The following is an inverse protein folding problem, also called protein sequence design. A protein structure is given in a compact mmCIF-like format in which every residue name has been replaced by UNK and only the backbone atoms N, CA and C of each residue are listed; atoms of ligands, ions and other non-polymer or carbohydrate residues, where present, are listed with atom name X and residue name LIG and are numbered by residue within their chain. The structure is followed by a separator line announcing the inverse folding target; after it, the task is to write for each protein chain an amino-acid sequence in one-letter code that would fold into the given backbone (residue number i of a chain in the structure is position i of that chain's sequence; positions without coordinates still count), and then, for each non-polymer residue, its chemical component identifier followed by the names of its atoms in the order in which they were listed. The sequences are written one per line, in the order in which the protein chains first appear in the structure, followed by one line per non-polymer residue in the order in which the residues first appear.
data_IF_568076638534
#
_entry.id   IF_568076638534
#
_cell.length_a   1.000
_cell.length_b   1.000
_cell.length_c   1.000
_cell.angle_alpha   90.00
_cell.angle_beta   90.00
_cell.angle_gamma   90.00
#
_symmetry.space_group_name_H-M   'P 1'
#
loop_
_entity.id
_entity.type
_entity.pdbx_description
1 polymer ?
#
# COMPACT_ATOMS: atom_id res chain seq x y z
N UNK A 1 -0.36 -10.94 9.76
CA UNK A 1 0.18 -9.67 10.18
C UNK A 1 -0.40 -9.23 10.45
N UNK A 2 -2.11 -8.20 10.90
CA UNK A 2 -2.79 -7.36 10.88
C UNK A 2 -2.71 -5.95 11.28
N UNK A 3 -1.99 -5.03 10.62
CA UNK A 3 -1.78 -3.74 10.73
C UNK A 3 -3.06 -3.01 10.81
N UNK A 4 -2.87 -2.08 11.43
CA UNK A 4 -4.24 -1.17 11.78
C UNK A 4 -4.78 -0.27 10.54
N UNK A 5 -5.70 0.02 10.49
CA UNK A 5 -6.01 0.48 9.19
C UNK A 5 -5.27 1.74 8.81
N UNK A 6 -4.83 2.25 7.55
CA UNK A 6 -3.80 3.38 7.43
C UNK A 6 -5.29 4.41 6.90
N UNK A 7 -4.50 5.86 7.99
CA UNK A 7 -5.35 6.91 8.57
C UNK A 7 -5.73 7.40 6.71
N UNK A 8 -6.95 8.12 7.09
CA UNK A 8 -7.72 8.58 5.88
C UNK A 8 -6.84 10.15 5.35
N UNK A 9 -6.33 10.93 6.28
CA UNK A 9 -5.62 12.07 6.17
C UNK A 9 -3.87 11.90 7.02
N UNK A 10 -3.35 12.42 6.14
CA UNK A 10 -2.00 12.15 6.65
C UNK A 10 -1.12 13.47 6.26
N UNK A 11 -0.49 14.55 7.47
CA UNK A 11 0.20 15.58 7.24
C UNK A 11 1.40 15.26 7.25
N UNK A 12 2.09 15.45 6.12
CA UNK A 12 3.85 15.24 5.61
C UNK A 12 4.67 15.81 6.39
N UNK A 13 4.39 17.07 6.76
CA UNK A 13 5.40 17.85 7.17
C UNK A 13 5.31 17.86 8.78
N UNK A 14 3.90 17.38 9.35
CA UNK A 14 4.40 16.93 10.63
C UNK A 14 4.97 15.48 10.79
N UNK A 15 4.78 14.61 9.71
CA UNK A 15 5.44 13.64 9.59
C UNK A 15 7.00 13.59 9.77
N UNK A 16 7.43 14.33 8.70
CA UNK A 16 8.55 14.89 8.69
C UNK A 16 9.50 15.41 9.87
N UNK A 17 8.82 16.28 10.45
CA UNK A 17 9.62 16.87 11.56
C UNK A 17 9.53 15.83 13.42
N UNK A 18 8.94 14.88 12.31
CA UNK A 18 8.62 13.69 14.17
C UNK A 18 9.46 12.50 13.42
N UNK A 19 9.54 12.39 12.43
CA UNK A 19 10.36 11.18 11.93
C UNK A 19 9.82 9.87 11.82
N UNK A 20 8.13 9.77 12.22
CA UNK A 20 7.34 8.70 12.54
C UNK A 20 7.67 8.24 11.62
N UNK A 21 7.01 6.38 11.44
CA UNK A 21 6.88 6.31 10.53
C UNK A 21 5.48 5.26 10.31
N UNK A 22 4.55 5.58 9.33
CA UNK A 22 2.84 4.96 9.33
C UNK A 22 3.09 3.65 9.01
N UNK A 23 2.78 2.46 9.75
CA UNK A 23 2.80 1.45 9.43
C UNK A 23 0.97 1.01 9.11
N UNK A 24 0.56 0.90 7.80
CA UNK A 24 -0.80 0.42 7.97
C UNK A 24 -1.53 -0.46 6.32
N UNK A 25 -2.60 -0.94 7.13
CA UNK A 25 -3.21 -1.84 5.49
C UNK A 25 -4.57 -1.47 4.99
N UNK A 26 -4.69 -1.26 3.79
CA UNK A 26 -5.66 -0.70 3.06
C UNK A 26 -6.67 -2.38 2.64
N UNK A 27 -7.12 -2.30 1.97
CA UNK A 27 -8.45 -3.60 1.37
C UNK A 27 -8.03 -3.43 0.23
N UNK A 28 -7.93 -4.50 -0.18
CA UNK A 28 -7.89 -4.45 -1.93
C UNK A 28 -9.30 -3.80 -2.78
N UNK A 29 -9.76 -4.43 -1.56
CA UNK A 29 -11.65 -4.18 -1.91
C UNK A 29 -11.68 -2.24 -2.00
N UNK A 30 -10.77 -1.88 -1.99
CA UNK A 30 -10.98 -0.48 -1.46
C UNK A 30 -10.28 0.41 -2.69
N UNK A 31 -10.15 -0.43 -3.63
CA UNK A 31 -9.15 0.08 -4.41
C UNK A 31 -9.49 -0.20 -5.81
N UNK A 32 -10.60 0.71 -6.40
CA UNK A 32 -11.55 -0.15 -7.21
C UNK A 32 -10.72 -0.80 -8.88
N UNK A 33 -9.71 -0.45 -9.47
CA UNK A 33 -9.11 -0.48 -10.15
C UNK A 33 -8.05 -2.16 -10.19
N UNK A 34 -7.98 -2.15 -8.88
CA UNK A 34 -7.42 -3.51 -8.80
C UNK A 34 -7.85 -4.35 -8.16
N UNK A 35 -8.92 -4.41 -7.55
CA UNK A 35 -10.28 -4.71 -7.29
C UNK A 35 -11.36 -5.72 -8.02
N UNK A 36 -11.02 -5.15 -9.26
CA UNK A 36 -11.78 -5.50 -10.63
C UNK A 36 -10.88 -6.78 -11.44
N UNK A 37 -9.51 -7.02 -11.01
CA UNK A 37 -8.79 -7.81 -11.20
C UNK A 37 -8.14 -9.02 -10.40
N UNK A 38 -9.04 -9.26 -9.08
CA UNK A 38 -8.35 -9.79 -8.02
C UNK A 38 -9.94 -10.64 -8.13
N UNK A 39 -9.70 -12.18 -8.03
CA UNK A 39 -10.51 -13.22 -8.07
C UNK A 39 -11.38 -13.49 -7.07
N UNK A 40 -10.46 -13.25 -5.70
CA UNK A 40 -11.25 -13.14 -4.31
C UNK A 40 -10.64 -11.96 -3.87
N UNK A 41 -11.32 -11.09 -3.51
CA UNK A 41 -11.37 -10.16 -2.42
C UNK A 41 -10.81 -10.30 -1.13
N UNK A 42 -11.77 -11.25 -0.27
CA UNK A 42 -11.61 -11.94 0.43
C UNK A 42 -10.29 -12.97 1.22
N UNK A 43 -9.53 -12.39 2.15
CA UNK A 43 -8.43 -13.76 3.06
C UNK A 43 -9.31 -14.64 3.63
N UNK A 44 -9.46 -15.70 2.31
CA UNK A 44 -10.15 -17.16 2.60
C UNK A 44 -9.15 -17.78 3.79
N UNK A 45 -7.61 -17.36 3.80
CA UNK A 45 -6.26 -17.61 4.52
C UNK A 45 -5.66 -17.03 5.40
N UNK A 46 -5.98 -17.31 6.85
CA UNK A 46 -5.30 -16.72 7.72
C UNK A 46 -3.97 -16.50 7.61
N UNK A 47 -2.86 -16.83 7.13
CA UNK A 47 -1.96 -16.99 6.51
C UNK A 47 -1.44 -15.86 5.54
N UNK A 48 -2.27 -15.73 4.52
CA UNK A 48 -2.34 -15.32 3.27
C UNK A 48 -2.87 -13.57 2.93
N UNK A 49 -2.04 -12.80 2.62
CA UNK A 49 -2.29 -11.07 2.44
C UNK A 49 -2.93 -10.92 1.14
N UNK A 50 -4.01 -11.88 0.75
CA UNK A 50 -4.45 -11.86 -0.56
C UNK A 50 -5.32 -10.86 -1.01
N UNK A 51 -6.09 -10.46 0.26
CA UNK A 51 -7.16 -9.19 0.38
C UNK A 51 -6.21 -7.87 1.29
N UNK A 52 -5.37 -7.80 1.14
CA UNK A 52 -4.90 -6.60 1.67
C UNK A 52 -2.96 -5.96 1.47
N UNK A 53 -3.17 -4.84 0.76
CA UNK A 53 -1.88 -3.85 0.54
C UNK A 53 -1.15 -3.82 2.04
N UNK A 54 -0.13 -4.16 2.34
CA UNK A 54 0.31 -3.63 3.53
C UNK A 54 1.17 -2.39 3.03
N UNK A 55 1.32 -1.37 3.84
CA UNK A 55 1.94 0.09 3.48
C UNK A 55 2.69 0.55 4.95
N UNK A 56 4.14 1.10 4.16
CA UNK A 56 4.78 1.96 5.04
C UNK A 56 5.14 3.14 4.58
N UNK A 57 4.77 4.31 5.35
CA UNK A 57 5.21 5.74 4.91
C UNK A 57 6.05 6.05 5.67
N UNK A 58 6.92 7.36 5.52
CA UNK A 58 7.57 7.97 5.88
C UNK A 58 7.88 9.27 5.55
N UNK A 59 8.14 10.45 6.15
CA UNK A 59 8.19 11.96 5.17
C UNK A 59 9.23 12.50 5.48
N UNK A 60 10.26 12.67 4.94
CA UNK A 60 11.86 13.15 5.06
C UNK A 60 11.52 15.01 4.20
N UNK A 61 12.52 15.87 4.85
CA UNK A 61 12.64 16.99 4.77
C UNK A 61 14.03 17.06 4.36
N UNK A 62 14.50 17.68 2.99
CA UNK A 62 15.84 17.98 1.93
C UNK A 62 16.39 19.21 2.49
N UNK A 63 17.55 19.43 2.37
CA UNK A 63 18.08 20.54 2.44
C UNK A 63 17.47 21.85 2.14
N UNK A 64 16.52 21.50 1.14
CA UNK A 64 15.99 22.90 0.67
C UNK A 64 14.22 23.02 1.11
N UNK A 65 14.72 22.77 2.18
CA UNK A 65 13.20 22.80 3.52
C UNK A 65 11.89 22.14 2.37
N UNK A 66 12.25 20.88 1.52
CA UNK A 66 11.19 20.50 0.87
C UNK A 66 10.79 19.36 1.44
N UNK A 67 9.52 18.68 1.71
CA UNK A 67 9.05 17.65 2.24
C UNK A 67 8.69 16.65 1.29
N UNK A 68 9.72 15.40 1.33
CA UNK A 68 8.50 14.47 0.90
C UNK A 68 8.40 13.47 1.18
N UNK A 69 7.38 12.70 0.34
CA UNK A 69 6.56 11.47 1.03
C UNK A 69 7.11 9.99 -0.17
N UNK A 70 7.78 9.27 1.19
CA UNK A 70 8.20 8.29 0.55
C UNK A 70 7.35 6.86 0.92
N UNK A 71 7.03 6.49 0.50
CA UNK A 71 6.21 4.62 0.50
C UNK A 71 6.47 3.30 -0.18
N UNK A 72 6.30 2.55 0.96
CA UNK A 72 6.67 0.66 0.34
C UNK A 72 5.35 0.58 0.36
N UNK A 73 5.10 -0.44 -0.79
CA UNK A 73 3.46 -1.06 -0.53
C UNK A 73 3.95 -2.66 -0.84
N UNK A 74 3.61 -2.98 -0.11
CA UNK A 74 3.32 -4.89 -0.71
C UNK A 74 1.83 -5.37 -0.64
N UNK A 75 1.75 -6.04 -1.72
CA UNK A 75 0.77 -7.00 -1.99
C UNK A 75 0.64 -8.40 -2.56
N UNK A 76 -0.10 -9.30 -2.33
CA UNK A 76 0.01 -10.90 -2.99
C UNK A 76 -1.50 -11.05 -3.47
N UNK A 77 -2.09 -10.25 -4.32
CA UNK A 77 -3.56 -10.19 -4.55
C UNK A 77 -3.78 -11.79 -5.56
N UNK A 78 -4.63 -12.91 -5.78
CA UNK A 78 -5.10 -13.88 -6.20
C UNK A 78 -5.80 -13.05 -7.75
N UNK A 79 -5.07 -13.29 -8.66
CA UNK A 79 -5.87 -12.57 -10.34
C UNK A 79 -5.93 -13.53 -10.80
N UNK A 80 -6.73 -13.46 -12.00
CA UNK A 80 -7.20 -14.71 -13.05
C UNK A 80 -6.09 -14.30 -14.46
N UNK A 81 -4.87 -15.29 -14.70
CA UNK A 81 -4.31 -15.57 -15.51
C UNK A 81 -4.66 -15.59 -16.78
N UNK A 82 -4.31 -13.95 -17.82
CA UNK A 82 -5.59 -13.72 -18.87
C UNK A 82 -5.04 -15.13 -20.05
N UNK A 83 -4.19 -16.02 -20.10
CA UNK A 83 -3.19 -16.97 -20.65
C UNK A 83 -4.18 -18.41 -20.28
N UNK A 84 -4.03 -18.70 -18.98
CA UNK A 84 -4.41 -20.24 -18.64
C UNK A 84 -6.32 -19.65 -18.08
N UNK A 85 -6.40 -18.75 -18.05
CA UNK A 85 -7.53 -18.20 -17.20
C UNK A 85 -7.84 -19.47 -15.95
N UNK A 86 -6.77 -19.70 -14.93
CA UNK A 86 -6.88 -19.97 -13.96
C UNK A 86 -5.91 -19.07 -12.43
N UNK A 87 -6.58 -19.07 -11.29
CA UNK A 87 -5.67 -18.46 -10.63
C UNK A 87 -4.59 -18.84 -10.23
N UNK A 88 -4.08 -17.26 -9.81
CA UNK A 88 -2.49 -17.17 -9.89
C UNK A 88 -2.45 -15.98 -9.16
N UNK A 89 -1.21 -16.31 -7.89
CA UNK A 89 -0.80 -14.92 -7.14
C UNK A 89 0.20 -14.28 -7.60
N UNK A 90 0.07 -13.17 -8.19
CA UNK A 90 0.87 -11.84 -8.37
C UNK A 90 1.44 -11.20 -7.37
N UNK A 91 3.25 -11.12 -7.37
CA UNK A 91 3.55 -10.03 -6.02
C UNK A 91 4.04 -9.15 -6.42
N UNK A 92 3.13 -8.12 -6.02
CA UNK A 92 3.55 -6.53 -6.01
C UNK A 92 4.45 -5.71 -4.97
N UNK A 93 5.59 -5.47 -5.27
CA UNK A 93 5.93 -4.77 -4.57
C UNK A 93 6.76 -3.68 -5.35
N UNK A 94 6.16 -2.50 -4.47
CA UNK A 94 6.64 -1.09 -5.18
C UNK A 94 6.99 -0.01 -3.95
N UNK A 95 7.38 0.63 -4.47
CA UNK A 95 8.59 1.96 -4.00
C UNK A 95 8.41 3.42 -4.34
N UNK A 96 7.88 4.26 -3.87
CA UNK A 96 7.55 5.64 -4.01
C UNK A 96 8.10 6.77 -3.62
N UNK A 97 8.21 7.77 -4.13
CA UNK A 97 8.98 9.25 -3.52
C UNK A 97 8.44 10.28 -3.69
N UNK A 98 7.74 11.00 -3.42
CA UNK A 98 6.88 12.02 -3.99
C UNK A 98 7.37 13.35 -3.41
N UNK A 99 7.44 14.59 -4.36
CA UNK A 99 7.45 15.69 -3.45
C UNK A 99 6.14 16.16 -3.34
N UNK A 100 5.73 16.46 -1.93
CA UNK A 100 4.82 17.39 -1.13
C UNK A 100 5.07 18.92 -1.99
N UNK A 101 3.81 19.23 -3.10
CA UNK A 101 3.98 20.72 -3.65
C UNK A 101 2.37 21.09 -2.85
N UNK A 102 2.12 22.43 -3.03
CA UNK A 102 1.47 23.08 -2.14
C UNK A 102 0.80 23.70 -2.95
#
# INVERSE_FOLDING_TARGET
MKLAPLPETINPWRLAKSGAEIKGSISVSSLPRLAELVVDDKSVDEDLSLGVVLIRLTARQDEQYRVYLEGKLQATPLVLCQLCLSPMRVEIAEQFSWLVVK
#
